data_IF_384038290706
#
_entry.id   IF_384038290706
#
_cell.length_a   1.000
_cell.length_b   1.000
_cell.length_c   1.000
_cell.angle_alpha   90.00
_cell.angle_beta   90.00
_cell.angle_gamma   90.00
#
_symmetry.space_group_name_H-M   'P 1'
#
loop_
_entity.id
_entity.type
_entity.pdbx_description
1 polymer ?
#
# COMPACT_ATOMS: atom_id res chain seq x y z
N UNK A 1 4.69 9.24 -26.74
CA UNK A 1 4.25 9.42 -25.65
C UNK A 1 2.88 9.16 -24.64
N UNK A 2 1.72 9.10 -25.45
CA UNK A 2 0.71 8.39 -24.67
C UNK A 2 0.86 6.77 -25.09
N UNK A 3 1.27 6.06 -25.55
CA UNK A 3 1.17 4.51 -25.75
C UNK A 3 2.56 4.08 -24.25
N UNK A 4 3.42 5.23 -24.16
CA UNK A 4 4.49 4.83 -23.34
C UNK A 4 3.77 5.26 -21.75
N UNK A 5 2.97 6.01 -21.83
CA UNK A 5 2.03 6.52 -20.18
C UNK A 5 1.38 5.39 -20.10
N UNK A 6 0.62 4.93 -21.13
CA UNK A 6 -0.67 3.73 -20.83
C UNK A 6 -0.12 2.19 -20.53
N UNK A 7 1.38 2.65 -20.96
CA UNK A 7 2.12 1.17 -20.95
C UNK A 7 2.60 1.52 -19.05
N UNK A 8 3.24 2.32 -18.74
CA UNK A 8 3.58 2.92 -17.15
C UNK A 8 2.39 3.01 -16.27
N UNK A 9 1.09 3.10 -16.86
CA UNK A 9 0.21 3.34 -16.13
C UNK A 9 -0.21 1.94 -15.55
N UNK A 10 -0.26 0.73 -16.28
CA UNK A 10 -0.72 -0.96 -15.90
C UNK A 10 0.46 -1.46 -15.96
N UNK A 11 1.79 -1.54 -16.20
CA UNK A 11 2.62 -2.96 -15.82
C UNK A 11 3.53 -2.45 -14.36
N UNK A 12 4.17 -3.25 -14.02
CA UNK A 12 5.10 -3.22 -12.36
C UNK A 12 6.22 -2.54 -13.38
N UNK A 13 6.47 -1.13 -13.02
CA UNK A 13 7.94 -0.17 -13.51
C UNK A 13 8.64 0.73 -12.30
N UNK A 14 9.79 0.33 -11.73
CA UNK A 14 10.33 0.97 -10.93
C UNK A 14 10.63 2.06 -11.04
N UNK A 15 11.55 1.30 -12.29
CA UNK A 15 12.28 2.94 -13.09
C UNK A 15 12.45 3.22 -14.42
N UNK A 16 12.28 4.08 -15.10
CA UNK A 16 12.24 4.65 -16.49
C UNK A 16 13.62 5.22 -16.79
N UNK A 17 13.92 4.17 -17.74
CA UNK A 17 15.49 5.01 -18.34
C UNK A 17 15.12 6.05 -20.19
N UNK A 18 15.38 7.06 -19.69
CA UNK A 18 15.15 8.29 -20.72
C UNK A 18 16.50 8.40 -21.71
N UNK A 19 17.01 7.88 -22.86
CA UNK A 19 17.75 8.18 -23.68
C UNK A 19 17.58 8.52 -24.91
N UNK A 20 16.71 10.01 -25.34
CA UNK A 20 16.56 10.80 -26.30
C UNK A 20 16.52 11.64 -26.74
N UNK A 21 16.74 12.26 -27.62
CA UNK A 21 17.90 13.34 -28.25
C UNK A 21 16.74 14.83 -27.59
N UNK A 22 17.24 15.67 -26.77
CA UNK A 22 16.57 17.50 -26.46
C UNK A 22 15.87 17.69 -27.01
N UNK A 23 16.64 17.74 -28.25
CA UNK A 23 15.79 18.70 -29.58
C UNK A 23 14.07 18.30 -29.96
N UNK A 24 13.70 17.33 -29.87
CA UNK A 24 12.43 16.42 -30.33
C UNK A 24 11.57 16.23 -28.88
N UNK A 25 12.14 16.36 -27.84
CA UNK A 25 10.84 16.32 -26.63
C UNK A 25 11.30 17.03 -25.48
N UNK A 26 9.99 17.36 -24.89
CA UNK A 26 10.05 18.30 -24.30
C UNK A 26 10.79 17.49 -22.39
N UNK A 27 11.61 16.64 -22.28
CA UNK A 27 12.01 15.79 -21.23
C UNK A 27 11.47 16.35 -19.83
N UNK A 28 11.19 17.62 -19.63
CA UNK A 28 11.00 18.17 -18.34
C UNK A 28 9.61 17.05 -17.51
N UNK A 29 8.62 17.38 -18.60
CA UNK A 29 7.40 16.76 -18.44
C UNK A 29 7.31 15.69 -18.32
N UNK A 30 7.73 14.75 -19.12
CA UNK A 30 7.76 13.18 -18.75
C UNK A 30 8.66 12.54 -17.76
N UNK A 31 9.59 13.73 -16.98
CA UNK A 31 10.36 13.45 -15.69
C UNK A 31 9.23 13.89 -14.66
N UNK A 32 8.46 14.98 -15.03
CA UNK A 32 7.53 15.58 -13.61
C UNK A 32 6.19 14.43 -13.84
N UNK A 33 5.58 13.48 -14.93
CA UNK A 33 4.69 12.90 -14.87
C UNK A 33 5.20 11.52 -13.89
N UNK A 34 6.16 11.16 -14.65
CA UNK A 34 6.59 9.70 -13.38
C UNK A 34 7.10 10.08 -12.51
N UNK A 35 7.22 11.15 -11.60
CA UNK A 35 7.89 11.97 -10.67
C UNK A 35 6.29 11.36 -10.02
N UNK A 36 5.27 12.00 -10.38
CA UNK A 36 3.72 12.14 -10.28
C UNK A 36 3.39 10.33 -9.42
N UNK A 37 4.18 9.82 -10.32
CA UNK A 37 3.89 8.59 -10.16
C UNK A 37 4.19 7.41 -8.95
N UNK A 38 5.56 8.50 -8.54
CA UNK A 38 6.38 8.13 -7.75
C UNK A 38 7.08 6.48 -8.26
N UNK A 39 7.43 7.16 -9.82
CA UNK A 39 8.46 5.98 -10.58
C UNK A 39 9.87 6.69 -10.72
N UNK A 40 10.93 5.80 -10.53
CA UNK A 40 12.09 6.62 -10.25
C UNK A 40 12.88 6.78 -11.73
N UNK A 41 13.29 8.15 -12.58
CA UNK A 41 13.47 8.41 -13.83
C UNK A 41 15.11 8.77 -13.87
N UNK A 42 15.74 7.80 -14.43
CA UNK A 42 16.91 8.46 -15.24
C UNK A 42 16.95 8.74 -16.52
N UNK A 43 17.69 9.78 -16.63
CA UNK A 43 18.26 10.66 -17.82
C UNK A 43 19.46 10.74 -18.40
N UNK A 44 20.10 10.20 -19.56
CA UNK A 44 21.19 9.99 -19.77
C UNK A 44 21.98 11.77 -20.04
N UNK A 45 23.15 12.05 -19.61
CA UNK A 45 23.15 13.36 -19.23
C UNK A 45 23.66 14.09 -20.49
N UNK A 46 24.23 13.69 -21.28
CA UNK A 46 25.13 14.18 -22.66
C UNK A 46 23.58 15.18 -23.79
N UNK A 47 22.71 15.01 -22.95
CA UNK A 47 21.54 15.62 -23.74
C UNK A 47 20.87 16.93 -23.38
N UNK A 48 20.88 17.48 -22.09
CA UNK A 48 20.08 18.15 -20.81
C UNK A 48 20.56 19.61 -20.18
N UNK A 49 19.44 20.51 -20.14
CA UNK A 49 19.46 21.01 -19.52
C UNK A 49 18.63 21.44 -17.91
N UNK A 50 19.06 20.32 -16.36
CA UNK A 50 18.46 20.28 -15.86
C UNK A 50 18.23 21.10 -14.62
N UNK A 51 18.38 22.50 -14.72
CA UNK A 51 17.73 23.57 -13.82
C UNK A 51 16.59 23.12 -12.84
N UNK A 52 15.55 22.64 -13.35
CA UNK A 52 14.12 22.67 -13.21
C UNK A 52 13.58 21.51 -12.46
N UNK A 53 14.20 20.27 -12.41
CA UNK A 53 13.90 19.11 -12.09
C UNK A 53 13.76 18.67 -10.81
N UNK A 54 13.03 18.17 -9.94
CA UNK A 54 13.40 18.09 -8.86
C UNK A 54 14.48 17.35 -8.13
N UNK A 55 14.38 16.24 -6.64
CA UNK A 55 15.14 15.59 -5.65
C UNK A 55 16.08 14.43 -7.24
N UNK A 56 17.57 14.33 -7.12
CA UNK A 56 18.24 13.87 -8.24
C UNK A 56 19.40 13.50 -7.68
N UNK A 57 20.25 12.23 -8.43
CA UNK A 57 21.21 11.79 -7.96
C UNK A 57 21.99 11.49 -9.49
N UNK A 58 23.24 11.72 -9.44
CA UNK A 58 23.92 11.34 -10.50
C UNK A 58 24.69 10.04 -10.15
N UNK A 59 24.74 9.07 -11.24
CA UNK A 59 25.28 7.97 -10.78
C UNK A 59 25.19 6.91 -12.40
N UNK A 60 26.27 6.53 -12.52
CA UNK A 60 26.70 5.38 -13.56
C UNK A 60 25.87 4.25 -13.76
N UNK A 61 25.20 4.17 -15.34
CA UNK A 61 24.56 2.81 -15.41
C UNK A 61 25.19 2.50 -16.99
N UNK A 62 25.72 1.19 -16.48
CA UNK A 62 26.25 0.51 -18.20
C UNK A 62 27.33 1.40 -18.97
N UNK A 63 28.31 2.39 -18.19
CA UNK A 63 29.00 3.08 -18.64
C UNK A 63 28.84 3.96 -18.98
N UNK A 64 27.52 4.63 -18.52
CA UNK A 64 26.53 6.37 -18.80
C UNK A 64 25.85 6.87 -17.45
N UNK A 65 27.11 8.24 -17.33
CA UNK A 65 26.50 9.51 -16.64
C UNK A 65 25.29 9.60 -16.29
N UNK A 66 24.17 9.16 -15.87
CA UNK A 66 22.99 9.52 -15.99
C UNK A 66 22.51 10.26 -14.79
N UNK A 67 21.06 10.90 -14.44
CA UNK A 67 20.71 11.27 -13.43
C UNK A 67 19.36 10.84 -13.50
N UNK A 68 18.81 10.21 -11.67
CA UNK A 68 18.12 9.79 -11.63
C UNK A 68 17.34 10.37 -11.02
N UNK A 69 15.97 10.94 -11.24
CA UNK A 69 14.99 11.63 -10.49
C UNK A 69 14.16 10.45 -9.58
N UNK A 70 14.12 10.92 -8.83
CA UNK A 70 13.26 10.70 -7.24
C UNK A 70 12.15 11.05 -6.33
N UNK A 71 11.26 10.95 -6.19
CA UNK A 71 10.20 11.27 -5.83
C UNK A 71 10.98 11.37 -3.82
N UNK A 72 11.39 10.25 -3.27
CA UNK A 72 12.10 10.16 -2.44
C UNK A 72 13.31 9.34 -2.26
N UNK A 73 14.33 9.88 -2.16
CA UNK A 73 16.29 9.18 -1.47
C UNK A 73 16.32 8.89 -0.13
N UNK A 74 15.78 8.01 0.46
CA UNK A 74 15.73 7.40 1.69
C UNK A 74 17.27 6.27 1.71
N UNK A 75 18.09 6.83 2.97
CA UNK A 75 19.51 6.39 3.11
C UNK A 75 19.30 4.82 3.66
N UNK A 76 20.11 4.11 2.83
CA UNK A 76 19.80 3.09 2.44
C UNK A 76 20.53 1.94 4.43
N UNK A 77 20.63 2.73 5.10
CA UNK A 77 20.43 2.11 7.03
C UNK A 77 19.27 2.47 6.86
N UNK A 78 18.47 3.60 6.67
CA UNK A 78 17.19 3.45 7.73
C UNK A 78 16.51 2.55 6.54
N UNK A 79 16.34 1.87 5.49
CA UNK A 79 15.67 0.95 4.71
C UNK A 79 15.80 -0.10 5.61
N UNK A 80 17.48 -0.19 5.84
CA UNK A 80 17.87 -1.59 6.89
C UNK A 80 17.08 -1.87 7.86
N UNK A 81 17.27 -0.63 9.19
CA UNK A 81 16.74 -0.73 10.29
C UNK A 81 15.15 -0.65 10.21
N UNK A 82 14.24 -0.25 9.37
CA UNK A 82 12.97 -0.31 9.16
C UNK A 82 12.65 -2.08 8.71
N UNK A 83 13.51 -2.53 7.88
CA UNK A 83 13.43 -4.09 7.68
C UNK A 83 13.60 -4.54 8.82
N UNK A 84 14.26 -4.60 9.63
CA UNK A 84 15.01 -5.41 10.71
C UNK A 84 14.16 -5.19 11.97
N UNK A 85 13.01 -3.98 12.18
CA UNK A 85 11.75 -3.75 12.67
C UNK A 85 10.37 -4.80 12.44
N UNK A 86 10.65 -4.37 11.01
CA UNK A 86 9.49 -5.04 10.16
C UNK A 86 9.62 -6.73 10.02
N UNK A 87 10.78 -7.00 10.50
CA UNK A 87 10.73 -8.81 10.84
C UNK A 87 11.03 -9.02 12.04
N UNK A 88 11.21 -8.21 13.32
CA UNK A 88 11.06 -8.12 14.68
C UNK A 88 9.83 -8.62 14.89
N UNK A 89 8.62 -7.53 14.85
CA UNK A 89 7.33 -7.08 14.92
C UNK A 89 6.80 -7.98 14.13
N UNK A 90 7.10 -8.96 12.86
CA UNK A 90 6.33 -9.66 12.20
C UNK A 90 6.57 -11.46 12.69
N UNK A 91 7.71 -11.09 13.48
CA UNK A 91 7.91 -12.73 14.35
C UNK A 91 7.22 -12.39 15.41
N UNK A 92 6.88 -11.59 16.40
CA UNK A 92 6.09 -11.36 17.39
C UNK A 92 4.38 -11.02 17.13
N UNK A 93 3.93 -10.73 15.81
CA UNK A 93 2.52 -11.27 15.14
C UNK A 93 2.38 -12.45 14.71
N UNK A 94 3.45 -12.95 14.72
CA UNK A 94 3.29 -14.63 13.86
C UNK A 94 2.67 -15.26 15.08
N UNK A 95 3.33 -15.05 16.00
CA UNK A 95 3.87 -15.83 17.34
C UNK A 95 1.92 -15.70 18.57
N UNK A 96 1.80 -14.17 18.61
CA UNK A 96 0.34 -13.76 18.44
C UNK A 96 -0.67 -14.82 17.70
N UNK A 97 -0.47 -14.77 16.10
CA UNK A 97 -1.67 -15.19 15.13
C UNK A 97 -1.84 -16.67 15.60
N UNK A 98 -0.58 -17.46 15.97
CA UNK A 98 -0.53 -18.90 15.97
C UNK A 98 -1.50 -19.10 17.14
N UNK A 99 -1.29 -18.54 18.68
CA UNK A 99 -1.91 -18.78 19.61
C UNK A 99 -3.50 -18.43 19.60
N UNK A 100 -3.33 -17.46 18.87
CA UNK A 100 -5.02 -16.67 18.87
C UNK A 100 -5.40 -17.72 17.75
N UNK A 101 -4.76 -18.64 16.56
CA UNK A 101 -5.17 -19.71 15.21
C UNK A 101 -6.16 -20.61 15.74
N UNK A 102 -5.63 -21.33 17.52
CA UNK A 102 -5.76 -22.68 18.04
C UNK A 102 -7.47 -22.08 18.27
N UNK A 103 -7.84 -20.95 18.87
CA UNK A 103 -9.12 -21.21 19.10
C UNK A 103 -9.93 -20.39 17.82
N UNK A 104 -9.55 -19.58 17.20
CA UNK A 104 -10.21 -18.70 15.84
C UNK A 104 -10.64 -19.96 14.49
N UNK A 105 -9.73 -20.55 14.32
CA UNK A 105 -9.65 -21.59 13.61
C UNK A 105 -11.10 -22.31 13.17
N UNK A 106 -10.73 -23.37 14.54
CA UNK A 106 -11.94 -23.90 14.88
C UNK A 106 -13.68 -23.67 14.82
N UNK A 107 -13.69 -22.06 15.28
CA UNK A 107 -14.66 -21.15 15.63
C UNK A 107 -14.80 -20.51 14.03
N UNK A 108 -13.91 -19.98 12.84
CA UNK A 108 -14.30 -19.73 11.62
C UNK A 108 -15.14 -21.15 10.94
N UNK A 109 -14.52 -22.07 10.72
CA UNK A 109 -14.51 -23.15 10.36
C UNK A 109 -16.29 -23.90 10.79
N UNK A 110 -16.80 -23.35 11.67
CA UNK A 110 -18.11 -24.18 12.20
C UNK A 110 -18.78 -23.79 10.64
N UNK A 111 -18.75 -22.76 9.65
CA UNK A 111 -19.79 -23.07 8.63
C UNK A 111 -19.42 -23.85 7.77
N UNK A 112 -18.60 -24.57 7.86
CA UNK A 112 -17.56 -25.52 6.47
C UNK A 112 -16.88 -24.80 5.65
N UNK A 113 -16.37 -23.54 5.65
CA UNK A 113 -15.83 -22.81 4.91
C UNK A 113 -14.24 -22.81 5.63
N UNK A 114 -13.34 -22.09 4.76
CA UNK A 114 -12.10 -22.02 4.88
C UNK A 114 -11.60 -20.80 5.74
N UNK A 115 -10.68 -21.40 7.17
CA UNK A 115 -10.04 -20.43 8.07
C UNK A 115 -9.58 -19.14 7.80
N UNK A 116 -8.98 -19.05 6.70
CA UNK A 116 -7.71 -17.84 6.09
C UNK A 116 -8.43 -17.32 4.58
N UNK A 117 -8.65 -16.45 4.52
CA UNK A 117 -9.49 -14.85 3.21
C UNK A 117 -8.01 -15.13 2.43
N UNK A 118 -8.05 -15.56 1.20
CA UNK A 118 -6.49 -15.13 0.47
C UNK A 118 -7.16 -14.04 -0.13
N UNK A 119 -6.88 -12.74 -0.74
CA UNK A 119 -7.07 -12.06 -1.92
C UNK A 119 -5.48 -10.93 -2.79
N UNK A 120 -5.92 -11.08 -4.24
CA UNK A 120 -4.84 -10.42 -4.41
C UNK A 120 -4.71 -9.11 -4.39
N UNK A 121 -3.41 -8.57 -3.96
CA UNK A 121 -3.45 -6.62 -3.68
C UNK A 121 -2.72 -6.23 -4.34
N UNK A 122 -2.47 -5.04 -4.58
CA UNK A 122 -1.39 -4.53 -5.40
C UNK A 122 -0.35 -3.92 -4.45
N UNK A 123 0.81 -4.41 -4.28
CA UNK A 123 2.26 -3.55 -3.17
C UNK A 123 2.96 -2.68 -3.85
N UNK A 124 3.93 -3.01 -3.77
CA UNK A 124 4.94 -1.64 -3.93
C UNK A 124 5.00 -1.64 -5.80
N UNK A 125 4.63 -0.74 -6.31
CA UNK A 125 4.80 -0.32 -7.86
C UNK A 125 4.23 -0.74 -8.74
N UNK A 126 3.29 -1.20 -7.93
CA UNK A 126 1.76 -2.16 -9.14
C UNK A 126 2.20 -3.80 -8.57
N UNK A 127 3.01 -4.16 -8.01
CA UNK A 127 3.20 -5.33 -7.84
C UNK A 127 2.17 -6.48 -7.18
N UNK A 128 1.48 -7.63 -7.40
CA UNK A 128 0.53 -8.28 -6.96
C UNK A 128 1.09 -9.41 -6.13
N UNK A 129 0.40 -9.30 -5.27
CA UNK A 129 0.80 -10.59 -4.05
C UNK A 129 -0.67 -11.03 -3.11
N UNK A 130 -0.52 -11.94 -2.83
CA UNK A 130 -1.81 -12.93 -1.85
C UNK A 130 -1.12 -12.52 -0.27
N UNK A 131 -2.66 -11.44 -0.38
CA UNK A 131 -2.76 -10.83 1.09
C UNK A 131 -3.79 -11.71 1.97
N UNK A 132 -3.34 -11.97 3.35
CA UNK A 132 -3.70 -12.99 4.27
C UNK A 132 -4.51 -12.52 5.07
N UNK A 133 -5.74 -13.04 5.81
CA UNK A 133 -6.80 -12.32 6.84
C UNK A 133 -7.30 -13.90 7.49
N UNK A 134 -7.53 -13.77 8.51
CA UNK A 134 -8.85 -14.72 9.24
C UNK A 134 -10.19 -14.13 8.27
N UNK A 135 -11.03 -15.76 7.96
CA UNK A 135 -12.25 -14.93 6.83
C UNK A 135 -12.94 -14.26 8.25
N UNK A 136 -13.82 -13.33 8.02
CA UNK A 136 -14.81 -12.76 8.64
C UNK A 136 -16.13 -12.64 8.22
N UNK A 137 -16.11 -13.16 6.75
CA UNK A 137 -17.39 -13.07 5.93
C UNK A 137 -17.53 -14.35 5.17
N UNK A 138 -18.52 -14.50 4.98
CA UNK A 138 -19.46 -15.61 4.78
C UNK A 138 -18.72 -16.41 3.28
N UNK A 139 -18.69 -17.35 2.86
CA UNK A 139 -18.08 -17.90 1.69
C UNK A 139 -18.44 -17.40 0.33
N UNK A 140 -20.24 -16.79 0.09
CA UNK A 140 -20.63 -16.17 -0.77
C UNK A 140 -20.29 -14.49 -1.05
N UNK A 141 -19.58 -14.09 -0.32
CA UNK A 141 -19.46 -12.95 -0.01
C UNK A 141 -19.06 -11.70 -0.85
N UNK A 142 -18.31 -12.81 -1.87
CA UNK A 142 -17.95 -11.71 -3.05
C UNK A 142 -19.04 -11.79 -4.42
N UNK A 143 -19.78 -12.77 -4.19
CA UNK A 143 -20.67 -12.60 -5.14
C UNK A 143 -21.69 -11.46 -5.08
N UNK A 144 -22.12 -11.67 -3.64
CA UNK A 144 -22.95 -11.02 -2.97
C UNK A 144 -22.71 -9.06 -3.03
N UNK A 145 -21.08 -8.63 -2.79
CA UNK A 145 -20.71 -7.48 -2.91
C UNK A 145 -21.25 -6.86 -3.93
N UNK A 146 -21.39 -7.27 -5.81
CA UNK A 146 -21.95 -6.71 -6.70
C UNK A 146 -23.10 -6.00 -6.43
N UNK A 147 -23.89 -6.74 -5.70
CA UNK A 147 -25.79 -6.23 -5.08
C UNK A 147 -25.38 -5.43 -4.22
N UNK A 148 -24.66 -4.93 -3.82
CA UNK A 148 -24.10 -4.11 -2.61
C UNK A 148 -23.27 -2.67 -2.94
N UNK A 149 -23.03 -2.60 -4.25
CA UNK A 149 -22.09 -1.44 -4.58
C UNK A 149 -22.77 -0.24 -4.76
N UNK A 150 -24.43 0.04 -4.44
CA UNK A 150 -25.26 0.79 -4.39
C UNK A 150 -24.98 1.58 -2.59
N UNK A 151 -24.68 0.74 -2.17
CA UNK A 151 -24.34 1.10 -0.46
C UNK A 151 -22.89 1.37 -0.03
N UNK A 152 -22.22 1.73 -0.81
CA UNK A 152 -20.84 1.94 -0.60
C UNK A 152 -20.52 3.58 -0.01
N UNK A 153 -20.52 3.71 1.22
CA UNK A 153 -19.87 4.99 1.98
C UNK A 153 -19.16 5.91 1.46
N UNK A 154 -18.32 4.91 0.76
CA UNK A 154 -16.72 5.47 -0.15
C UNK A 154 -16.73 6.36 -1.18
N UNK A 155 -15.53 7.42 -1.84
CA UNK A 155 -15.49 7.85 -2.99
C UNK A 155 -14.41 6.77 -3.46
N UNK A 156 -14.35 7.13 -4.82
CA UNK A 156 -13.36 6.23 -5.76
C UNK A 156 -13.69 4.66 -5.16
N UNK A 157 -12.66 3.80 -5.56
CA UNK A 157 -12.87 2.58 -5.76
C UNK A 157 -12.68 1.33 -4.28
N UNK A 158 -13.09 2.19 -3.68
CA UNK A 158 -13.03 1.31 -2.03
C UNK A 158 -14.64 1.16 -1.82
N UNK A 159 -14.43 0.22 -0.85
CA UNK A 159 -15.90 -0.49 -0.95
C UNK A 159 -15.99 -0.30 1.01
N UNK A 160 -16.69 0.05 1.54
CA UNK A 160 -17.54 -0.13 2.79
C UNK A 160 -18.78 0.61 3.15
N UNK A 161 -19.51 -0.19 3.94
CA UNK A 161 -20.51 -0.19 4.29
C UNK A 161 -20.91 -0.31 5.64
N UNK A 162 -22.08 0.38 6.42
CA UNK A 162 -22.41 -0.16 7.56
C UNK A 162 -23.27 -1.22 7.72
N UNK A 163 -23.18 -1.93 8.68
CA UNK A 163 -23.87 -2.99 9.03
C UNK A 163 -23.80 -4.06 8.01
N UNK A 164 -22.63 -4.63 7.07
CA UNK A 164 -22.50 -5.55 6.40
C UNK A 164 -23.06 -6.60 6.45
N UNK A 165 -23.74 -7.00 5.73
CA UNK A 165 -24.29 -8.55 5.93
C UNK A 165 -23.69 -9.75 5.96
N UNK A 166 -22.47 -9.57 4.69
CA UNK A 166 -21.74 -10.44 4.44
C UNK A 166 -21.01 -11.09 5.68
N UNK A 167 -21.05 -10.08 6.64
CA UNK A 167 -19.91 -10.27 8.01
C UNK A 167 -20.83 -11.49 8.69
N UNK A 168 -20.02 -12.57 9.39
CA UNK A 168 -20.49 -13.50 10.19
C UNK A 168 -20.16 -12.91 11.70
N UNK A 169 -21.37 -13.83 12.38
CA UNK A 169 -21.48 -13.29 14.25
C UNK A 169 -19.36 -13.29 14.59
N UNK A 170 -18.70 -14.49 14.18
CA UNK A 170 -17.84 -14.40 14.50
C UNK A 170 -16.41 -13.44 14.24
N UNK A 171 -17.03 -13.22 12.86
CA UNK A 171 -16.59 -12.14 11.98
C UNK A 171 -16.57 -10.44 12.24
N UNK A 172 -17.64 -10.15 13.08
CA UNK A 172 -17.92 -8.72 13.59
C UNK A 172 -17.01 -8.83 14.84
N UNK A 173 -17.08 -9.98 15.96
CA UNK A 173 -15.74 -9.84 17.19
C UNK A 173 -14.74 -9.81 16.04
N UNK A 174 -13.96 -10.66 15.35
CA UNK A 174 -12.80 -10.54 14.90
C UNK A 174 -12.55 -9.35 14.39
N UNK A 175 -13.32 -8.65 13.38
CA UNK A 175 -13.07 -7.54 13.41
C UNK A 175 -13.16 -5.82 13.59
N UNK A 176 -13.92 -6.32 15.08
CA UNK A 176 -14.50 -5.26 15.78
C UNK A 176 -12.80 -5.40 16.91
N UNK A 177 -11.84 -6.39 16.81
CA UNK A 177 -10.79 -6.58 17.73
C UNK A 177 -9.91 -6.38 16.83
N UNK A 178 -9.49 -6.44 15.39
CA UNK A 178 -8.60 -6.52 14.34
C UNK A 178 -7.46 -7.98 14.48
N UNK A 179 -8.71 -8.61 14.94
CA UNK A 179 -7.71 -10.07 14.94
C UNK A 179 -7.85 -10.63 13.34
N UNK A 180 -8.67 -10.04 12.96
CA UNK A 180 -8.47 -10.51 11.50
C UNK A 180 -7.56 -10.25 10.18
N UNK A 181 -6.76 -9.11 10.67
CA UNK A 181 -5.62 -8.65 10.80
C UNK A 181 -4.38 -9.55 10.71
N UNK A 182 -4.19 -10.38 11.67
CA UNK A 182 -3.08 -10.82 12.36
C UNK A 182 -2.14 -11.60 11.03
N UNK A 183 -2.99 -12.49 9.86
CA UNK A 183 -2.47 -13.28 9.35
C UNK A 183 -1.32 -12.89 7.89
N UNK A 184 -1.66 -11.55 8.54
CA UNK A 184 -0.40 -10.30 7.36
C UNK A 184 0.45 -9.90 8.09
N UNK A 185 0.93 -9.96 9.63
CA UNK A 185 2.34 -10.50 10.07
C UNK A 185 3.17 -11.65 8.80
N UNK A 186 2.90 -12.86 8.05
CA UNK A 186 3.55 -13.45 6.96
C UNK A 186 3.44 -12.40 5.86
N UNK A 187 2.98 -11.69 5.35
CA UNK A 187 3.20 -11.16 4.85
C UNK A 187 4.07 -9.76 4.64
N UNK A 188 4.56 -9.43 6.04
CA UNK A 188 5.41 -9.11 6.64
C UNK A 188 6.88 -9.65 6.54
N UNK A 189 6.71 -10.53 7.09
CA UNK A 189 7.63 -11.16 7.38
C UNK A 189 8.34 -12.00 5.80
N UNK A 190 7.37 -12.18 5.14
CA UNK A 190 8.18 -12.47 3.61
C UNK A 190 8.77 -11.26 2.59
N UNK A 191 7.93 -10.38 3.29
CA UNK A 191 8.50 -8.82 2.47
C UNK A 191 7.98 -7.88 1.24
N UNK A 192 6.45 -9.30 1.35
CA UNK A 192 4.98 -8.26 0.65
C UNK A 192 5.14 -6.85 0.92
N UNK A 193 4.60 -6.88 2.54
CA UNK A 193 4.53 -5.80 3.39
C UNK A 193 5.50 -5.28 4.02
N UNK A 194 5.17 -4.24 4.82
CA UNK A 194 5.84 -3.87 5.82
C UNK A 194 4.75 -3.84 7.01
N UNK A 195 5.16 -2.86 8.88
CA UNK A 195 4.83 -3.00 9.62
C UNK A 195 3.80 -2.06 9.44
N UNK A 196 4.03 -0.80 9.02
CA UNK A 196 3.72 0.70 8.40
C UNK A 196 4.04 0.91 6.96
N UNK A 197 3.19 1.39 6.68
CA UNK A 197 3.00 1.50 5.21
C UNK A 197 1.25 1.76 4.69
N UNK A 198 1.42 2.17 3.11
CA UNK A 198 0.12 2.62 2.65
C UNK A 198 -1.03 1.48 2.53
N UNK A 199 -2.14 1.29 3.08
CA UNK A 199 -2.90 0.17 3.00
C UNK A 199 -3.24 -0.39 1.01
N UNK A 200 -2.79 -1.63 0.79
CA UNK A 200 -2.89 -2.54 -0.22
C UNK A 200 -4.07 -1.98 -1.23
N UNK A 201 -4.27 -1.70 -2.22
CA UNK A 201 -5.53 -1.83 -2.66
C UNK A 201 -6.06 -2.89 -3.36
N UNK A 202 -7.11 -3.11 -3.77
CA UNK A 202 -7.57 -4.46 -4.61
C UNK A 202 -7.28 -4.17 -6.12
N UNK A 203 -7.07 -5.11 -6.80
CA UNK A 203 -6.95 -5.33 -8.25
C UNK A 203 -7.92 -4.25 -8.68
N UNK A 204 -9.02 -4.47 -8.60
CA UNK A 204 -10.36 -3.45 -9.44
C UNK A 204 -10.18 -1.75 -8.88
N UNK A 205 -9.51 -1.75 -7.41
CA UNK A 205 -9.19 -0.36 -6.76
C UNK A 205 -8.15 0.20 -7.95
N UNK A 206 -7.07 -0.70 -8.04
CA UNK A 206 -5.96 -0.05 -8.81
C UNK A 206 -6.10 0.14 -9.92
N UNK A 207 -7.23 -0.56 -11.24
CA UNK A 207 -7.37 -0.40 -12.28
C UNK A 207 -7.64 1.10 -12.39
N UNK A 208 -8.44 1.58 -11.46
CA UNK A 208 -9.09 3.18 -11.47
C UNK A 208 -8.66 4.16 -10.85
N UNK A 209 -7.50 3.77 -10.59
CA UNK A 209 -6.03 4.77 -10.00
C UNK A 209 -6.30 5.90 -11.26
N UNK A 210 -5.77 6.98 -10.87
CA UNK A 210 -5.30 8.10 -11.74
C UNK A 210 -3.48 8.23 -11.56
N UNK A 211 -2.71 8.58 -12.34
CA UNK A 211 -1.29 8.98 -12.01
C UNK A 211 -1.24 9.51 -10.74
N UNK A 212 -1.83 10.33 -10.09
CA UNK A 212 -1.75 11.12 -8.70
C UNK A 212 -1.70 10.11 -7.69
N UNK A 213 -2.63 9.83 -8.14
CA UNK A 213 -3.16 7.92 -6.76
C UNK A 213 -2.15 7.01 -6.46
N UNK A 214 -1.58 6.41 -7.95
CA UNK A 214 -0.26 5.22 -8.17
C UNK A 214 0.82 6.08 -7.17
N UNK A 215 1.18 7.20 -6.81
CA UNK A 215 1.81 7.67 -6.27
C UNK A 215 2.19 6.92 -4.74
N UNK A 216 0.65 6.64 -4.19
CA UNK A 216 0.92 5.88 -2.77
C UNK A 216 1.55 4.56 -2.73
N UNK A 217 1.88 3.66 -4.17
CA UNK A 217 2.14 2.33 -4.63
C UNK A 217 3.66 2.73 -4.07
N UNK A 218 4.36 4.22 -4.59
CA UNK A 218 5.91 3.84 -4.57
C UNK A 218 6.36 3.52 -3.37
N UNK A 219 5.68 3.11 -2.03
CA UNK A 219 6.46 3.00 -0.93
C UNK A 219 5.54 1.28 -0.27
N UNK A 220 5.85 0.35 0.01
CA UNK A 220 5.94 -0.71 0.79
C UNK A 220 4.60 -0.53 1.19
N UNK A 221 3.29 -1.31 1.16
CA UNK A 221 2.28 -1.45 1.67
C UNK A 221 2.19 -1.86 3.36
N UNK A 222 1.66 -1.14 4.00
CA UNK A 222 2.13 -1.28 5.55
C UNK A 222 0.79 -2.64 6.23
N UNK A 223 0.92 -3.35 7.58
CA UNK A 223 -0.47 -3.64 8.35
C UNK A 223 -1.13 -2.32 8.60
N UNK A 224 -0.43 -0.86 9.22
CA UNK A 224 -1.01 0.45 9.60
C UNK A 224 -0.71 1.41 8.79
N UNK A 225 -1.07 2.60 8.73
CA UNK A 225 -0.20 3.45 7.97
C UNK A 225 -1.07 4.95 8.52
N UNK A 226 -0.34 6.18 8.44
CA UNK A 226 -0.81 7.33 8.98
C UNK A 226 -2.34 7.46 8.55
N UNK A 227 -2.57 7.32 7.19
CA UNK A 227 -4.42 7.85 7.62
C UNK A 227 -5.43 6.70 8.77
N UNK A 228 -4.64 5.48 8.68
CA UNK A 228 -5.37 4.63 9.44
C UNK A 228 -5.68 5.16 11.10
N UNK A 229 -4.70 5.60 11.28
CA UNK A 229 -4.47 6.01 12.94
C UNK A 229 -4.84 7.59 12.71
N UNK A 230 -5.34 8.32 12.04
CA UNK A 230 -5.26 9.73 11.97
C UNK A 230 -7.01 9.90 11.20
N UNK A 231 -8.20 9.01 11.84
CA UNK A 231 -9.43 8.86 11.28
C UNK A 231 -10.45 7.69 10.42
N UNK A 232 -9.49 7.09 10.43
CA UNK A 232 -10.00 5.79 9.71
C UNK A 232 -11.34 5.57 9.10
N UNK A 233 -12.26 5.56 9.81
CA UNK A 233 -13.38 5.57 9.59
C UNK A 233 -14.37 6.61 9.11
N UNK A 234 -13.92 7.84 9.69
CA UNK A 234 -14.33 9.44 9.40
C UNK A 234 -13.63 10.14 8.27
N UNK A 235 -12.85 9.23 7.60
CA UNK A 235 -12.48 9.85 6.22
C UNK A 235 -12.88 9.38 5.66
N UNK A 236 -13.98 9.64 3.88
CA UNK A 236 -14.84 8.89 3.48
C UNK A 236 -14.00 9.38 1.54
N UNK A 237 -13.67 10.56 1.80
CA UNK A 237 -12.63 11.29 0.49
C UNK A 237 -11.68 10.46 0.20
N UNK A 238 -11.43 9.60 -0.68
CA UNK A 238 -10.02 8.76 -1.68
C UNK A 238 -9.24 9.82 -1.65
N UNK A 239 -9.36 10.95 -2.09
CA UNK A 239 -7.92 11.94 -2.46
C UNK A 239 -7.55 12.19 -0.91
N UNK A 240 -8.27 12.50 0.18
CA UNK A 240 -7.46 12.89 1.52
C UNK A 240 -6.78 11.80 2.05
N UNK A 241 -7.46 10.44 1.98
CA UNK A 241 -6.54 9.18 2.06
C UNK A 241 -5.18 9.14 0.92
N UNK A 242 -5.30 9.45 0.36
CA UNK A 242 -3.86 9.09 -0.91
C UNK A 242 -3.15 10.45 0.05
N UNK A 243 -3.81 12.15 -0.23
CA UNK A 243 -2.85 13.02 0.44
C UNK A 243 -1.85 12.41 1.91
N UNK A 244 -2.98 11.92 2.65
CA UNK A 244 -2.26 11.22 4.26
C UNK A 244 -0.99 10.37 3.95
N UNK A 245 -1.30 9.63 3.01
CA UNK A 245 -0.38 8.70 2.73
C UNK A 245 0.91 8.84 1.83
N UNK A 246 0.88 9.48 1.04
CA UNK A 246 1.78 10.63 0.44
C UNK A 246 2.26 11.68 1.20
N UNK A 247 1.84 12.24 2.44
CA UNK A 247 2.32 12.94 3.14
C UNK A 247 3.56 12.32 4.38
N UNK A 248 2.75 11.08 4.81
CA UNK A 248 3.73 9.75 5.14
C UNK A 248 4.69 9.37 4.54
N UNK A 249 4.75 9.16 3.18
CA UNK A 249 6.05 8.88 2.41
C UNK A 249 6.99 10.10 2.47
N UNK A 250 6.55 11.19 2.05
CA UNK A 250 7.51 12.46 1.80
C UNK A 250 8.34 12.77 3.11
N UNK A 251 7.79 12.89 4.37
CA UNK A 251 8.72 13.05 5.63
C UNK A 251 8.59 11.44 6.19
N UNK A 252 8.65 10.60 5.95
CA UNK A 252 9.10 9.32 6.30
C UNK A 252 10.38 9.23 7.31
N UNK A 253 10.13 8.98 8.25
CA UNK A 253 11.04 8.00 9.15
C UNK A 253 11.15 7.20 10.40
N UNK A 254 11.84 6.26 10.63
CA UNK A 254 11.61 5.19 11.67
C UNK A 254 11.17 5.70 12.78
N UNK A 255 11.24 7.42 13.17
CA UNK A 255 10.73 7.43 14.28
C UNK A 255 8.97 7.60 14.04
N UNK A 256 8.49 8.27 13.09
CA UNK A 256 7.11 8.30 12.47
C UNK A 256 6.49 7.30 12.70
N UNK A 257 7.52 6.04 12.03
CA UNK A 257 6.92 4.54 12.03
C UNK A 257 6.65 4.24 13.35
N UNK A 258 7.55 4.14 14.61
CA UNK A 258 7.14 3.95 15.96
C UNK A 258 6.02 4.76 16.66
N UNK A 259 5.82 5.81 16.15
CA UNK A 259 5.09 6.92 16.51
C UNK A 259 3.34 6.03 16.14
N UNK A 260 3.58 5.75 14.43
CA UNK A 260 2.04 5.12 14.09
C UNK A 260 2.11 3.92 14.90
N UNK A 261 3.14 3.02 15.25
CA UNK A 261 2.64 1.39 15.30
C UNK A 261 1.91 1.87 17.26
N UNK A 262 2.84 2.78 17.86
CA UNK A 262 2.07 3.22 19.10
C UNK A 262 0.86 3.95 19.06
N UNK A 263 0.31 4.51 18.46
CA UNK A 263 -1.14 5.05 17.81
C UNK A 263 -2.17 3.85 17.61
N UNK A 264 -1.37 3.12 16.69
CA UNK A 264 -2.04 1.47 16.19
C UNK A 264 -2.68 0.84 17.53
N UNK A 265 -1.48 0.60 18.78
CA UNK A 265 -2.05 0.27 19.43
C UNK A 265 -3.28 0.79 20.83
N UNK A 266 -3.00 1.84 20.30
CA UNK A 266 -3.90 2.43 21.01
C UNK A 266 -5.56 2.80 20.88
N UNK A 267 -5.00 2.99 19.04
CA UNK A 267 -6.83 2.74 18.46
C UNK A 267 -7.16 1.09 18.78
N UNK A 268 -6.68 0.52 18.71
CA UNK A 268 -7.16 -1.03 18.29
C UNK A 268 -7.43 -1.58 19.98
N UNK A 269 -7.01 -1.13 20.64
CA UNK A 269 -7.13 -1.05 22.26
C UNK A 269 -8.15 -0.96 23.25
N UNK A 270 -8.75 0.89 22.25
CA UNK A 270 -10.28 1.89 22.68
C UNK A 270 -11.02 1.08 21.49
N UNK A 271 -10.85 0.36 20.44
CA UNK A 271 -11.81 -0.21 19.50
C UNK A 271 -12.40 1.14 18.45
N UNK A 272 -11.33 2.20 18.75
CA UNK A 272 -11.84 3.39 17.79
C UNK A 272 -11.90 2.79 16.42
N UNK A 273 -12.61 3.23 15.63
CA UNK A 273 -13.28 3.09 13.96
C UNK A 273 -12.91 1.82 13.73
N UNK A 274 -13.21 0.80 14.19
CA UNK A 274 -13.63 -0.66 14.41
C UNK A 274 -15.27 -1.00 13.68
N UNK A 275 -16.06 -0.98 12.73
CA UNK A 275 -17.30 -1.01 12.53
C UNK A 275 -17.09 -2.02 12.04
#
# INVERSE_FOLDING_TARGET
PDQMMNFVTKEVVDEVFINLPSEDYNISDFVSEFESMGIDVSVNLNAFNFASLGNKRVREVGGLSVVTFSTNFYKPSHVFAKRLLDIAGALFGLLICGLVSIVLVPLIRKDGGPAFFVQKRVGKNGRYFNFYKFRSMRVDAEEIKKDLMEQNTMTGGMFKMENDPRVTPIGRFIRKTSLDELPQFYNVLIGDMSLVGTRPPTVDEYQNYTPAQKRRLSFKPGITGLWQVSGRSEITDFDEVVKLDVAYMDDWTIWRDIQILLKTVKVVLRKEGAK
#
